data_IF_425552616864
#
_entry.id   IF_425552616864
#
_cell.length_a   1.000
_cell.length_b   1.000
_cell.length_c   1.000
_cell.angle_alpha   90.00
_cell.angle_beta   90.00
_cell.angle_gamma   90.00
#
_symmetry.space_group_name_H-M   'P 1'
#
loop_
_entity.id
_entity.type
_entity.pdbx_description
1 polymer ?
#
# COMPACT_ATOMS: atom_id res chain seq x y z
N UNK A 1 -11.28 -46.33 -25.87
CA UNK A 1 -10.27 -45.70 -24.62
C UNK A 1 -11.16 -44.45 -24.47
N UNK A 2 -11.64 -44.47 -23.48
CA UNK A 2 -12.34 -43.31 -22.73
C UNK A 2 -11.38 -42.05 -22.13
N UNK A 3 -11.50 -40.93 -22.77
CA UNK A 3 -10.75 -39.76 -22.19
C UNK A 3 -11.14 -39.49 -20.60
N UNK A 4 -10.97 -39.70 -19.50
CA UNK A 4 -11.69 -38.76 -18.62
C UNK A 4 -10.74 -37.62 -18.36
N UNK A 5 -11.68 -36.25 -18.51
CA UNK A 5 -11.22 -35.26 -18.47
C UNK A 5 -10.80 -34.85 -16.85
N UNK A 6 -9.82 -34.38 -16.19
CA UNK A 6 -9.35 -34.08 -15.34
C UNK A 6 -10.01 -32.87 -14.53
N UNK A 7 -10.49 -32.95 -13.91
CA UNK A 7 -11.65 -31.48 -12.90
C UNK A 7 -9.91 -31.05 -12.51
N UNK A 8 -10.19 -29.53 -12.89
CA UNK A 8 -9.42 -28.44 -11.96
C UNK A 8 -10.18 -28.05 -10.96
N UNK A 9 -8.73 -28.02 -10.14
CA UNK A 9 -9.17 -27.76 -8.44
C UNK A 9 -9.62 -26.64 -8.70
N UNK A 10 -11.31 -26.28 -7.87
CA UNK A 10 -11.82 -24.85 -7.57
C UNK A 10 -11.02 -24.12 -7.08
N UNK A 11 -10.48 -23.20 -7.48
CA UNK A 11 -9.70 -22.02 -5.83
C UNK A 11 -11.06 -21.66 -4.85
N UNK A 12 -10.67 -22.27 -4.01
CA UNK A 12 -12.08 -21.65 -2.35
C UNK A 12 -11.71 -20.51 -2.36
N UNK A 13 -13.02 -20.16 -3.35
CA UNK A 13 -13.50 -18.51 -3.23
C UNK A 13 -14.13 -17.94 -2.05
N UNK A 14 -14.28 -19.04 -1.11
CA UNK A 14 -15.13 -18.19 0.42
C UNK A 14 -14.15 -18.15 1.65
N UNK A 15 -12.93 -17.97 1.43
CA UNK A 15 -11.75 -17.72 2.82
C UNK A 15 -11.38 -15.88 2.42
N UNK A 16 -11.80 -15.13 2.79
CA UNK A 16 -10.97 -13.94 2.88
C UNK A 16 -9.32 -14.07 2.78
N UNK A 17 -8.23 -13.47 2.03
CA UNK A 17 -7.26 -13.48 2.08
C UNK A 17 -6.79 -13.02 3.56
N UNK A 18 -5.51 -13.29 3.98
CA UNK A 18 -5.26 -13.20 5.28
C UNK A 18 -4.98 -11.36 5.46
N UNK A 19 -4.59 -10.88 3.81
CA UNK A 19 -4.31 -9.32 4.20
C UNK A 19 -5.87 -8.34 4.15
N UNK A 20 -7.01 -9.35 3.70
CA UNK A 20 -8.31 -9.14 3.67
C UNK A 20 -8.78 -9.19 5.27
N UNK A 21 -8.51 -10.04 6.00
CA UNK A 21 -8.97 -10.95 7.01
C UNK A 21 -8.33 -9.22 8.21
N UNK A 22 -6.88 -8.75 7.53
CA UNK A 22 -6.66 -7.67 8.67
C UNK A 22 -7.39 -6.74 8.53
N UNK A 23 -7.28 -5.93 7.28
CA UNK A 23 -8.18 -4.70 6.39
C UNK A 23 -9.72 -4.72 7.56
N UNK A 24 -10.20 -5.90 7.19
CA UNK A 24 -11.49 -6.01 8.26
C UNK A 24 -11.36 -6.16 9.60
N UNK A 25 -10.26 -6.37 10.25
CA UNK A 25 -9.55 -6.07 12.13
C UNK A 25 -9.41 -4.80 12.21
N UNK A 26 -8.63 -4.08 11.56
CA UNK A 26 -8.39 -2.59 11.53
C UNK A 26 -9.50 -1.89 11.53
N UNK A 27 -10.23 -2.07 10.37
CA UNK A 27 -11.81 -1.49 10.55
C UNK A 27 -12.69 -1.47 11.60
N UNK A 28 -12.80 -2.80 11.98
CA UNK A 28 -13.04 -3.03 13.49
C UNK A 28 -12.78 -2.72 14.97
N UNK A 29 -11.32 -2.53 14.77
CA UNK A 29 -10.61 -1.79 15.86
C UNK A 29 -10.94 -0.33 15.84
N UNK A 30 -10.85 0.01 14.39
CA UNK A 30 -11.27 1.70 14.28
C UNK A 30 -12.64 2.09 15.00
N UNK A 31 -13.69 0.98 14.39
CA UNK A 31 -15.40 1.24 15.00
C UNK A 31 -15.40 0.92 16.10
N UNK A 32 -14.41 0.34 16.81
CA UNK A 32 -14.52 0.08 18.56
C UNK A 32 -13.95 1.58 19.28
N UNK A 33 -13.00 2.13 18.56
CA UNK A 33 -12.44 3.15 19.28
C UNK A 33 -13.28 3.93 19.29
N UNK A 34 -13.73 4.37 18.28
CA UNK A 34 -15.09 5.42 17.69
C UNK A 34 -15.99 5.20 19.01
N UNK A 35 -16.28 4.49 19.13
CA UNK A 35 -17.53 3.88 19.77
C UNK A 35 -16.93 4.19 21.55
N UNK A 36 -15.88 3.95 21.76
CA UNK A 36 -15.73 4.18 23.54
C UNK A 36 -15.03 5.40 23.31
N UNK A 37 -14.90 6.56 22.46
CA UNK A 37 -14.29 7.91 22.51
C UNK A 37 -15.57 8.97 22.65
N UNK A 38 -16.58 8.11 21.97
CA UNK A 38 -18.00 9.11 21.57
C UNK A 38 -19.18 8.81 22.90
N UNK A 39 -18.86 7.54 23.39
CA UNK A 39 -20.23 7.04 24.57
C UNK A 39 -20.45 8.08 25.88
N UNK A 40 -21.70 8.95 25.48
CA UNK A 40 -21.68 9.86 26.68
C UNK A 40 -22.15 9.05 27.89
N UNK A 41 -22.31 7.85 27.82
CA UNK A 41 -23.14 6.98 29.06
C UNK A 41 -21.33 6.74 29.94
N UNK A 42 -20.11 6.74 29.36
CA UNK A 42 -18.86 6.35 30.20
C UNK A 42 -18.55 7.56 30.85
N UNK A 43 -18.65 8.47 31.98
CA UNK A 43 -18.44 9.92 32.24
C UNK A 43 -16.94 10.19 32.19
N UNK A 44 -15.84 8.92 32.26
CA UNK A 44 -14.49 8.54 32.52
C UNK A 44 -14.57 7.90 31.11
N UNK A 45 -13.08 7.96 30.75
CA UNK A 45 -12.64 7.41 29.58
C UNK A 45 -11.86 5.85 30.21
N UNK A 46 -12.14 4.98 29.80
CA UNK A 46 -11.00 3.87 30.25
C UNK A 46 -9.70 4.08 29.70
N UNK A 47 -8.93 4.65 30.10
CA UNK A 47 -7.44 5.08 29.08
C UNK A 47 -6.50 4.00 29.14
N UNK A 48 -6.80 2.91 29.80
CA UNK A 48 -6.14 1.59 29.24
C UNK A 48 -6.84 0.78 28.24
N UNK A 49 -8.00 0.97 28.28
CA UNK A 49 -8.91 0.48 26.86
C UNK A 49 -8.62 1.02 25.78
N UNK A 50 -8.32 2.75 26.17
CA UNK A 50 -8.21 3.15 24.45
C UNK A 50 -6.68 2.93 24.01
N UNK A 51 -5.81 3.23 24.83
CA UNK A 51 -4.49 2.65 24.72
C UNK A 51 -4.02 1.45 24.16
N UNK A 52 -4.56 0.68 24.59
CA UNK A 52 -4.85 -1.20 24.18
C UNK A 52 -5.32 -0.81 22.82
N UNK A 53 -6.17 -0.42 22.19
CA UNK A 53 -6.56 0.03 21.06
C UNK A 53 -6.12 0.57 20.27
N UNK A 54 -5.41 1.39 20.35
CA UNK A 54 -4.19 2.49 19.55
C UNK A 54 -2.90 1.60 19.54
N UNK A 55 -2.32 1.19 20.55
CA UNK A 55 -1.27 0.13 20.28
C UNK A 55 -1.61 -0.92 19.08
N UNK A 56 -2.47 -1.98 19.31
CA UNK A 56 -3.27 -2.73 18.59
C UNK A 56 -3.43 -2.69 17.01
N UNK A 57 -4.33 -1.32 16.75
CA UNK A 57 -4.41 -0.71 15.70
C UNK A 57 -3.01 0.02 15.07
N UNK A 58 -2.20 0.49 15.46
CA UNK A 58 -1.31 0.60 15.09
C UNK A 58 -0.25 -0.59 14.71
N UNK A 59 -0.03 -1.67 15.77
CA UNK A 59 0.32 -2.57 15.27
C UNK A 59 0.30 -3.45 13.59
N UNK A 60 -1.37 -3.65 13.52
CA UNK A 60 -1.74 -3.77 12.42
C UNK A 60 -1.89 -2.93 11.25
N UNK A 61 -1.88 -1.67 10.96
CA UNK A 61 -1.29 -0.78 10.33
C UNK A 61 -0.02 -0.83 9.99
N UNK A 62 1.04 -1.34 10.34
CA UNK A 62 2.59 -1.54 10.00
C UNK A 62 2.54 -2.96 9.45
N UNK A 63 1.56 -3.99 10.46
CA UNK A 63 2.00 -5.30 9.51
C UNK A 63 1.25 -5.33 8.13
N UNK A 64 -0.30 -4.63 7.96
CA UNK A 64 -0.02 -4.58 6.59
C UNK A 64 0.82 -3.34 5.77
N UNK A 65 1.49 -2.34 5.80
CA UNK A 65 2.34 -1.91 5.15
C UNK A 65 3.78 -2.71 4.81
N UNK A 66 3.91 -3.29 5.70
CA UNK A 66 5.05 -4.54 5.53
C UNK A 66 4.73 -5.37 4.24
N UNK A 67 3.51 -5.90 4.65
CA UNK A 67 3.22 -6.68 3.49
C UNK A 67 2.58 -6.24 2.08
N UNK A 68 2.21 -4.93 2.02
CA UNK A 68 1.99 -4.13 1.07
C UNK A 68 3.34 -3.89 0.24
N UNK A 69 4.34 -3.09 1.25
CA UNK A 69 5.94 -3.31 0.62
C UNK A 69 6.51 -4.62 0.28
N UNK A 70 6.39 -5.44 0.41
CA UNK A 70 6.55 -6.87 0.27
C UNK A 70 6.32 -7.19 -1.16
N UNK A 71 4.79 -6.86 -0.93
CA UNK A 71 4.28 -7.34 -2.52
C UNK A 71 4.80 -6.22 -3.60
N UNK A 72 4.54 -4.83 -3.53
CA UNK A 72 5.41 -4.23 -3.70
C UNK A 72 6.29 -4.30 -5.03
N UNK A 73 8.22 -4.69 -3.55
CA UNK A 73 9.42 -5.29 -3.79
C UNK A 73 9.05 -6.59 -5.17
N UNK A 74 8.32 -7.55 -4.65
CA UNK A 74 7.84 -8.68 -5.64
C UNK A 74 7.36 -8.39 -6.84
N UNK A 75 6.46 -7.29 -6.78
CA UNK A 75 6.43 -6.60 -8.22
C UNK A 75 7.87 -6.16 -9.06
N UNK A 76 8.48 -5.39 -8.16
CA UNK A 76 9.44 -5.06 -8.72
C UNK A 76 10.26 -5.91 -9.08
N UNK A 77 10.82 -7.03 -8.52
CA UNK A 77 11.85 -8.22 -8.92
C UNK A 77 11.54 -8.84 -10.13
N UNK A 78 9.91 -9.05 -9.98
CA UNK A 78 9.15 -9.82 -11.39
C UNK A 78 9.57 -8.71 -12.33
N UNK A 79 9.11 -7.86 -12.70
CA UNK A 79 9.25 -6.59 -13.31
C UNK A 79 10.76 -6.80 -14.21
N UNK A 80 11.94 -6.41 -13.45
CA UNK A 80 13.22 -6.54 -13.41
C UNK A 80 13.64 -7.84 -13.92
N UNK A 81 13.67 -8.48 -13.58
CA UNK A 81 13.52 -10.43 -14.22
C UNK A 81 12.65 -10.55 -15.80
N UNK A 82 11.67 -10.03 -15.76
CA UNK A 82 11.03 -10.11 -17.22
C UNK A 82 11.72 -8.97 -18.41
N UNK A 83 12.29 -7.97 -17.66
CA UNK A 83 12.86 -7.19 -19.00
C UNK A 83 14.13 -7.75 -19.25
N UNK A 84 15.05 -8.26 -18.34
CA UNK A 84 16.31 -8.76 -18.61
C UNK A 84 16.04 -10.37 -19.41
N UNK A 85 14.74 -10.80 -19.47
CA UNK A 85 14.90 -11.96 -20.36
C UNK A 85 14.67 -11.83 -21.81
N UNK A 86 13.70 -10.09 -21.92
CA UNK A 86 13.13 -10.23 -23.11
C UNK A 86 14.47 -9.03 -23.14
N UNK A 87 16.02 -9.55 -24.17
CA UNK A 87 16.87 -8.43 -24.33
C UNK A 87 16.75 -7.87 -25.27
N UNK A 88 16.17 -7.00 -25.04
CA UNK A 88 15.78 -5.29 -25.79
C UNK A 88 16.86 -4.29 -26.26
N UNK A 89 18.25 -5.56 -26.42
CA UNK A 89 19.46 -4.63 -26.91
C UNK A 89 19.16 -4.05 -28.14
N UNK A 90 17.83 -3.79 -28.39
CA UNK A 90 17.64 -3.26 -30.30
C UNK A 90 16.82 -2.07 -30.05
N UNK A 91 16.48 -1.67 -28.88
CA UNK A 91 15.59 -0.11 -28.72
C UNK A 91 16.35 0.65 -27.96
N UNK A 92 17.36 0.55 -27.65
CA UNK A 92 18.30 2.03 -26.86
C UNK A 92 19.19 2.80 -27.33
N UNK A 93 18.80 2.01 -29.04
CA UNK A 93 19.82 3.03 -29.82
C UNK A 93 18.91 4.27 -30.46
N UNK A 94 17.41 3.98 -30.15
CA UNK A 94 16.64 5.10 -30.61
C UNK A 94 15.88 6.37 -30.16
N UNK A 95 16.42 6.22 -28.72
CA UNK A 95 15.94 7.17 -27.73
C UNK A 95 16.54 8.18 -27.09
N UNK A 96 18.56 8.34 -27.53
CA UNK A 96 19.28 9.07 -26.74
C UNK A 96 19.59 9.93 -27.36
N UNK A 97 18.84 10.76 -28.64
CA UNK A 97 18.96 12.21 -29.04
C UNK A 97 18.27 13.17 -28.71
N UNK A 98 17.12 12.50 -27.57
CA UNK A 98 16.55 13.84 -27.18
C UNK A 98 16.40 13.68 -25.83
N UNK A 99 16.65 14.51 -25.26
CA UNK A 99 16.28 15.71 -23.82
C UNK A 99 18.20 15.95 -22.92
N UNK A 100 18.27 17.09 -22.59
CA UNK A 100 19.30 17.53 -21.83
C UNK A 100 18.90 17.70 -20.48
N UNK A 101 19.61 17.34 -19.71
CA UNK A 101 19.88 17.61 -18.32
C UNK A 101 18.69 18.50 -17.36
N UNK A 102 18.75 17.98 -15.84
CA UNK A 102 19.46 18.78 -15.12
C UNK A 102 19.62 17.97 -13.77
N UNK A 103 21.01 18.85 -12.89
CA UNK A 103 21.89 18.00 -11.89
C UNK A 103 21.05 17.82 -10.24
N UNK A 104 21.85 17.43 -9.14
CA UNK A 104 21.55 17.09 -8.36
C UNK A 104 21.64 17.93 -6.93
N UNK A 105 20.55 17.58 -5.86
CA UNK A 105 20.28 18.18 -4.71
C UNK A 105 20.34 16.97 -3.06
N UNK A 106 20.80 17.20 -2.30
CA UNK A 106 20.92 16.29 -0.79
C UNK A 106 19.16 16.72 -0.63
N UNK A 107 18.68 15.25 -0.05
CA UNK A 107 18.51 16.14 1.73
C UNK A 107 17.83 14.49 2.75
N UNK A 108 18.31 14.81 3.58
CA UNK A 108 18.49 13.78 4.50
C UNK A 108 17.27 14.10 5.82
N UNK A 109 17.56 13.29 7.16
CA UNK A 109 16.00 13.03 7.37
C UNK A 109 15.57 13.26 8.85
N UNK A 110 14.43 13.71 8.87
CA UNK A 110 13.64 13.60 10.32
C UNK A 110 12.54 14.04 11.00
N UNK A 111 11.53 15.05 9.67
CA UNK A 111 10.64 15.82 9.66
C UNK A 111 8.93 15.33 9.14
N UNK A 112 9.08 14.17 8.47
CA UNK A 112 8.07 13.13 8.06
C UNK A 112 7.51 11.83 8.93
N UNK A 113 7.66 12.24 10.12
CA UNK A 113 7.11 11.27 11.13
C UNK A 113 5.68 10.54 11.15
N UNK A 114 4.80 11.76 10.75
CA UNK A 114 3.44 11.73 11.10
C UNK A 114 2.56 12.08 10.05
N UNK A 115 2.78 12.67 8.94
CA UNK A 115 1.94 12.49 7.26
C UNK A 115 2.47 12.05 6.36
N UNK A 116 2.02 11.35 5.57
CA UNK A 116 2.25 11.07 4.18
C UNK A 116 2.23 11.95 3.16
N UNK A 117 3.55 13.04 3.49
CA UNK A 117 3.29 14.11 2.24
C UNK A 117 3.53 14.21 0.96
N UNK A 118 3.81 12.85 0.37
CA UNK A 118 3.83 12.99 -0.90
C UNK A 118 1.72 12.65 -1.89
N UNK A 119 1.37 11.96 -0.47
CA UNK A 119 0.12 12.12 -1.46
C UNK A 119 -0.65 13.64 -1.04
N UNK A 120 -0.25 14.55 -0.15
CA UNK A 120 -0.42 16.26 -0.15
C UNK A 120 -0.12 17.38 -1.52
N UNK A 121 1.42 16.60 -1.43
CA UNK A 121 1.79 17.25 -2.62
C UNK A 121 1.27 16.37 -4.40
N UNK A 122 0.49 15.55 -4.49
CA UNK A 122 0.36 15.13 -5.33
C UNK A 122 -1.14 15.48 -5.53
N UNK A 123 -1.99 15.42 -4.51
CA UNK A 123 -3.40 16.32 -4.37
C UNK A 123 -3.37 17.60 -5.42
N UNK A 124 -1.75 18.12 -5.21
CA UNK A 124 -2.02 19.79 -5.03
C UNK A 124 -1.26 19.78 -6.62
N UNK A 125 -0.78 19.04 -7.07
CA UNK A 125 -0.25 18.83 -8.49
C UNK A 125 -1.14 18.97 -9.50
N UNK A 126 -2.01 17.64 -9.20
CA UNK A 126 -3.37 16.95 -10.14
C UNK A 126 -4.16 17.70 -10.30
N UNK A 127 -4.71 18.74 -9.12
CA UNK A 127 -5.62 20.09 -9.01
C UNK A 127 -4.80 21.10 -9.87
N UNK A 128 -4.02 21.51 -9.87
CA UNK A 128 -2.99 22.49 -11.16
C UNK A 128 -2.89 21.86 -12.55
N UNK A 129 -3.02 20.51 -12.86
CA UNK A 129 -2.87 19.97 -14.38
C UNK A 129 -4.25 19.75 -14.90
N UNK A 130 -5.71 20.33 -14.16
CA UNK A 130 -6.56 19.87 -13.98
C UNK A 130 -7.51 21.51 -14.76
N UNK A 131 -6.65 22.36 -14.57
CA UNK A 131 -7.50 23.83 -14.55
C UNK A 131 -6.28 23.83 -15.72
N UNK A 132 -5.53 23.81 -16.71
CA UNK A 132 -5.01 24.22 -17.82
C UNK A 132 -5.61 23.66 -19.12
N UNK A 133 -6.11 24.17 -19.87
CA UNK A 133 -6.93 23.89 -21.07
C UNK A 133 -6.10 24.92 -21.98
#
# INVERSE_FOLDING_TARGET
MAKTKKKLPKPNADKPSETEQLVTWINEVRRKQSKCRRNPRKRRRDLRIEAVLTCALSKAENDLRIRQLSAASKWENLRKQCLKKVNYTNYELYNSEDTENPGPSQQNPREEELSCPELISLDDFMSKLAEIK
#
